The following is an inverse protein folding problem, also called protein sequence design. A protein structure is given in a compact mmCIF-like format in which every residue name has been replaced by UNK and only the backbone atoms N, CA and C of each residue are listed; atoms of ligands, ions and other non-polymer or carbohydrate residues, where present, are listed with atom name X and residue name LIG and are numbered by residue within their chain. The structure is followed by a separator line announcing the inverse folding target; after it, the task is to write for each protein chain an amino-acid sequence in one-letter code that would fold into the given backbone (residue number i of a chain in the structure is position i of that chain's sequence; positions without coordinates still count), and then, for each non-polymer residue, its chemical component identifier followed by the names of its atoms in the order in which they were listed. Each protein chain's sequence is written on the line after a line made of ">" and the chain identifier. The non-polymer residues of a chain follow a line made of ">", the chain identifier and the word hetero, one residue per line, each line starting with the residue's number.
data_IF_600748604344
#
_entry.id   IF_600748604344
#
_cell.length_a   1.000
_cell.length_b   1.000
_cell.length_c   1.000
_cell.angle_alpha   90.00
_cell.angle_beta   90.00
_cell.angle_gamma   90.00
#
_symmetry.space_group_name_H-M   'P 1'
#
loop_
_entity.id
_entity.type
_entity.pdbx_description
1 polymer ?
#
# COMPACT_ATOMS: atom_id res chain seq x y z
N UNK A 1 -1.77 -30.45 -7.83
CA UNK A 1 -0.66 -30.40 -6.87
C UNK A 1 -1.56 -30.07 -5.55
N UNK A 2 -0.82 -30.86 -4.54
CA UNK A 2 -1.90 -31.15 -3.42
C UNK A 2 -0.54 -29.78 -2.44
N UNK A 3 -1.55 -28.48 -2.00
CA UNK A 3 -0.75 -28.13 -1.28
C UNK A 3 -0.36 -28.30 0.01
N UNK A 4 1.03 -28.84 0.74
CA UNK A 4 0.95 -28.74 2.02
C UNK A 4 0.55 -27.67 2.84
N UNK A 5 -0.10 -28.06 3.43
CA UNK A 5 -0.60 -27.15 5.26
C UNK A 5 0.07 -27.41 5.87
N UNK A 6 1.36 -26.21 5.88
CA UNK A 6 2.43 -26.12 7.27
C UNK A 6 1.58 -25.59 7.81
N UNK A 7 1.13 -26.29 8.95
CA UNK A 7 0.18 -25.94 10.41
C UNK A 7 1.49 -25.31 11.21
N UNK A 8 1.73 -24.57 11.17
CA UNK A 8 2.58 -23.63 12.17
C UNK A 8 1.77 -23.37 13.71
N UNK A 9 2.45 -24.29 14.45
CA UNK A 9 1.90 -24.29 15.56
C UNK A 9 2.31 -22.91 16.43
N UNK A 10 1.48 -22.04 16.58
CA UNK A 10 2.08 -20.73 17.22
C UNK A 10 2.11 -20.89 18.67
N UNK A 11 3.25 -20.46 19.29
CA UNK A 11 4.14 -20.69 20.73
C UNK A 11 2.84 -19.90 21.30
N UNK A 12 2.04 -19.86 22.67
CA UNK A 12 1.33 -19.32 23.13
C UNK A 12 2.14 -18.48 23.90
N UNK A 13 3.08 -17.45 23.59
CA UNK A 13 4.13 -16.95 24.51
C UNK A 13 4.91 -15.69 23.90
N UNK A 14 4.41 -14.74 23.68
CA UNK A 14 4.76 -13.49 23.60
C UNK A 14 4.26 -12.30 24.46
N UNK A 15 3.60 -12.88 25.97
CA UNK A 15 3.43 -11.49 26.69
C UNK A 15 4.34 -10.56 27.02
N UNK A 16 4.40 -9.63 26.97
CA UNK A 16 5.65 -8.82 27.27
C UNK A 16 6.59 -8.16 26.55
N UNK A 17 6.72 -7.19 25.54
CA UNK A 17 7.57 -6.86 24.55
C UNK A 17 7.47 -5.15 24.77
N UNK A 18 6.95 -4.76 26.06
CA UNK A 18 7.18 -3.50 26.56
C UNK A 18 8.46 -3.14 27.42
N UNK A 19 9.55 -3.69 26.80
CA UNK A 19 10.74 -3.62 27.15
C UNK A 19 11.79 -2.90 26.83
N UNK A 20 11.52 -1.82 28.01
CA UNK A 20 12.90 -0.09 27.87
C UNK A 20 14.18 -0.98 27.49
N UNK A 21 14.10 -0.35 26.10
CA UNK A 21 15.42 0.04 25.42
C UNK A 21 15.75 1.35 25.95
N UNK A 22 16.31 0.84 27.04
CA UNK A 22 17.32 1.58 27.95
C UNK A 22 18.42 1.84 26.74
N UNK A 23 18.91 2.44 26.24
CA UNK A 23 20.37 2.54 25.68
C UNK A 23 20.91 2.70 27.11
N UNK A 24 22.10 1.46 27.90
CA UNK A 24 23.01 1.61 28.09
C UNK A 24 24.19 2.75 27.53
N UNK A 25 23.70 3.95 27.59
CA UNK A 25 24.92 5.08 26.80
C UNK A 25 25.86 5.03 28.20
N UNK A 26 26.79 4.25 28.23
CA UNK A 26 27.93 4.33 29.22
C UNK A 26 28.80 5.43 28.68
N UNK A 27 28.73 6.76 28.99
CA UNK A 27 30.08 8.11 28.66
C UNK A 27 29.54 8.75 29.65
N UNK A 28 30.61 8.68 31.13
CA UNK A 28 30.96 9.92 31.65
C UNK A 28 29.70 11.26 31.80
N UNK A 29 29.46 11.13 33.08
CA UNK A 29 28.67 12.52 33.78
C UNK A 29 29.63 13.68 33.37
N UNK A 30 29.21 14.24 32.20
CA UNK A 30 29.40 15.14 31.88
C UNK A 30 28.40 16.69 32.17
N UNK A 31 28.93 17.47 33.12
CA UNK A 31 27.98 18.74 33.73
C UNK A 31 27.01 18.77 32.14
N UNK A 32 25.65 18.29 32.68
CA UNK A 32 24.95 18.94 31.50
C UNK A 32 24.32 20.36 31.56
N UNK A 33 24.56 21.17 30.73
CA UNK A 33 24.42 22.13 30.43
C UNK A 33 22.64 22.72 30.22
N UNK A 34 21.88 23.29 30.93
CA UNK A 34 20.54 23.49 30.35
C UNK A 34 20.52 24.71 29.40
N UNK A 35 19.92 24.73 28.47
CA UNK A 35 19.54 26.12 27.71
C UNK A 35 18.18 26.02 27.72
N UNK A 36 17.64 27.59 27.61
CA UNK A 36 16.21 27.71 27.25
C UNK A 36 15.43 28.24 26.10
N UNK A 37 16.69 28.72 25.79
CA UNK A 37 16.61 29.97 24.29
C UNK A 37 16.67 29.07 22.80
N UNK A 38 17.09 27.73 22.84
CA UNK A 38 17.00 27.06 22.03
C UNK A 38 16.08 25.89 22.22
N UNK A 39 15.73 25.48 21.05
CA UNK A 39 14.78 23.95 20.54
C UNK A 39 15.53 23.12 19.90
N UNK A 40 15.29 21.77 19.43
CA UNK A 40 15.26 20.61 18.54
C UNK A 40 14.33 21.19 17.50
N UNK A 41 14.51 20.88 15.92
CA UNK A 41 13.63 21.16 14.92
C UNK A 41 14.19 19.73 13.92
N UNK A 42 13.16 18.86 14.13
CA UNK A 42 13.20 18.17 13.03
C UNK A 42 12.70 19.34 11.79
N UNK A 43 13.01 18.82 10.37
CA UNK A 43 12.01 18.59 9.23
C UNK A 43 10.57 18.45 9.54
N UNK A 44 10.37 18.82 8.35
CA UNK A 44 8.52 18.82 8.29
C UNK A 44 8.48 16.97 8.82
N UNK A 45 7.55 16.51 9.30
CA UNK A 45 7.12 15.11 10.44
C UNK A 45 7.38 14.43 8.84
N UNK A 46 6.82 14.32 7.88
CA UNK A 46 6.91 13.73 6.95
C UNK A 46 8.35 13.42 6.12
N UNK A 47 8.85 14.43 6.10
CA UNK A 47 9.99 14.43 5.74
C UNK A 47 10.96 13.71 7.45
N UNK A 48 11.03 13.75 8.35
CA UNK A 48 11.46 13.76 9.75
C UNK A 48 12.49 12.59 10.18
N UNK A 49 12.14 11.46 8.98
CA UNK A 49 13.25 10.33 8.64
C UNK A 49 14.24 10.62 7.22
N UNK A 50 14.40 11.46 6.94
CA UNK A 50 15.58 12.14 5.41
C UNK A 50 16.35 13.09 5.71
N UNK A 51 15.32 14.15 6.50
CA UNK A 51 16.32 15.02 6.96
C UNK A 51 17.45 15.01 8.16
N UNK A 52 18.31 15.47 8.21
CA UNK A 52 19.15 15.62 9.40
C UNK A 52 18.01 16.66 10.89
N UNK A 53 17.77 16.65 11.96
CA UNK A 53 17.63 17.36 12.96
C UNK A 53 18.55 18.47 13.10
N UNK A 54 17.99 19.75 13.83
CA UNK A 54 18.61 21.06 13.53
C UNK A 54 18.59 21.70 15.13
N UNK A 55 19.54 21.74 15.40
CA UNK A 55 19.43 22.92 16.69
C UNK A 55 18.90 24.51 16.23
N UNK A 56 18.25 25.38 16.99
CA UNK A 56 17.60 26.49 16.46
C UNK A 56 17.40 27.24 17.64
N UNK A 57 17.56 28.90 17.57
CA UNK A 57 17.33 29.65 18.30
C UNK A 57 15.51 29.43 18.30
N UNK A 58 14.77 30.45 19.59
CA UNK A 58 13.56 29.99 19.69
C UNK A 58 12.78 31.58 19.11
N UNK A 59 13.61 32.42 19.29
CA UNK A 59 12.75 34.04 18.91
C UNK A 59 12.98 33.61 17.47
N UNK A 60 14.37 33.61 17.20
CA UNK A 60 15.03 33.68 15.32
C UNK A 60 14.48 32.63 14.63
N UNK A 61 14.34 30.95 14.74
CA UNK A 61 14.41 29.77 14.40
C UNK A 61 15.63 30.11 13.70
N UNK A 62 16.51 30.76 13.60
CA UNK A 62 17.97 30.38 13.18
C UNK A 62 18.74 29.41 13.76
N UNK A 63 19.38 28.20 12.48
CA UNK A 63 20.10 27.03 13.02
C UNK A 63 21.44 27.57 14.38
N UNK A 64 21.66 27.48 15.29
CA UNK A 64 22.43 27.32 15.83
C UNK A 64 23.60 26.37 16.44
N UNK A 65 24.60 26.44 16.05
CA UNK A 65 26.10 25.24 16.42
C UNK A 65 26.51 25.51 17.38
N UNK A 66 26.32 24.19 18.44
CA UNK A 66 26.99 24.05 19.71
C UNK A 66 27.99 23.38 19.64
N UNK A 67 29.28 23.49 20.30
CA UNK A 67 30.04 22.78 20.92
C UNK A 67 30.09 21.62 21.07
N UNK A 68 31.42 20.31 21.72
CA UNK A 68 30.41 18.96 21.85
C UNK A 68 30.47 19.39 23.51
N UNK A 69 29.37 18.45 23.43
CA UNK A 69 28.85 18.37 25.08
C UNK A 69 27.80 17.81 25.45
N UNK A 70 27.42 17.41 26.43
CA UNK A 70 25.71 16.94 26.68
C UNK A 70 25.08 18.53 27.02
N UNK A 71 23.81 18.61 26.83
CA UNK A 71 22.62 19.60 26.94
C UNK A 71 21.26 19.18 27.58
N UNK A 72 20.47 19.63 28.15
CA UNK A 72 19.18 19.89 28.86
C UNK A 72 18.53 21.31 27.91
N UNK A 73 17.66 20.72 26.73
CA UNK A 73 16.93 22.27 26.46
C UNK A 73 15.47 22.15 27.01
N UNK A 74 15.06 22.99 27.46
CA UNK A 74 13.62 23.34 27.96
C UNK A 74 13.25 24.22 27.86
N UNK A 75 12.11 24.42 27.17
CA UNK A 75 11.19 25.30 26.68
C UNK A 75 9.84 24.95 27.21
N UNK A 76 8.71 25.90 26.51
CA UNK A 76 7.27 26.00 27.01
C UNK A 76 6.93 24.92 26.89
N UNK A 77 7.36 24.34 25.40
CA UNK A 77 6.68 23.18 24.58
C UNK A 77 7.20 21.85 24.57
N UNK A 78 8.72 22.00 24.75
CA UNK A 78 9.47 21.17 24.35
C UNK A 78 10.72 20.93 25.22
N UNK A 79 10.77 19.62 25.40
CA UNK A 79 12.72 19.09 26.60
C UNK A 79 13.13 18.08 25.46
N UNK A 80 14.23 18.60 25.87
CA UNK A 80 15.30 17.81 24.77
C UNK A 80 16.42 17.21 25.92
N UNK A 81 17.28 16.13 26.02
CA UNK A 81 18.14 15.74 26.16
C UNK A 81 19.30 14.96 25.38
N UNK A 82 20.39 15.98 25.18
CA UNK A 82 21.42 15.61 23.62
C UNK A 82 22.57 15.59 23.93
N UNK A 83 23.08 15.13 23.53
CA UNK A 83 24.27 15.11 22.84
C UNK A 83 25.01 15.36 21.90
N UNK A 84 26.38 15.97 22.08
CA UNK A 84 26.57 16.64 20.59
C UNK A 84 28.48 15.53 20.71
N UNK A 85 28.58 15.34 19.46
CA UNK A 85 30.00 15.09 19.26
C UNK A 85 30.26 14.74 17.68
N UNK A 86 31.36 15.46 17.63
CA UNK A 86 31.53 16.08 16.14
C UNK A 86 30.74 16.64 15.12
N UNK A 87 29.66 17.56 16.11
CA UNK A 87 28.63 18.24 15.40
C UNK A 87 27.23 17.06 14.98
N UNK A 88 27.37 16.04 15.70
CA UNK A 88 26.65 15.03 15.35
C UNK A 88 25.63 15.12 17.06
N UNK A 89 24.05 14.91 16.85
CA UNK A 89 23.57 14.86 17.75
C UNK A 89 22.98 13.50 17.86
N UNK A 90 22.89 13.35 19.47
CA UNK A 90 22.29 11.83 19.92
C UNK A 90 21.33 12.51 20.83
N UNK A 91 20.39 11.97 21.26
CA UNK A 91 19.57 12.03 22.67
C UNK A 91 17.81 11.83 22.56
N UNK A 92 17.19 12.14 23.44
CA UNK A 92 15.82 11.88 23.26
C UNK A 92 15.48 13.48 23.70
N UNK A 93 14.05 13.34 22.88
CA UNK A 93 12.72 14.97 22.87
C UNK A 93 11.17 14.56 22.74
N UNK A 94 11.06 15.32 24.16
CA UNK A 94 9.42 15.07 23.81
C UNK A 94 8.79 16.77 24.10
N UNK A 95 8.29 16.71 22.77
CA UNK A 95 7.44 17.96 22.25
C UNK A 95 5.89 18.03 22.61
N UNK A 96 5.27 18.61 23.12
CA UNK A 96 4.12 19.23 22.88
C UNK A 96 3.29 19.81 22.38
N UNK A 97 2.48 19.81 20.93
CA UNK A 97 1.56 20.88 20.46
C UNK A 97 -0.02 20.71 20.65
N UNK A 98 -0.60 21.52 21.57
CA UNK A 98 -1.74 21.81 22.20
C UNK A 98 -1.97 20.36 22.64
N UNK A 99 -2.89 19.30 22.32
CA UNK A 99 -3.08 17.99 22.62
C UNK A 99 -2.47 17.01 22.72
N UNK A 100 -1.49 17.14 21.69
CA UNK A 100 -0.67 16.04 20.70
C UNK A 100 0.72 16.09 21.65
N UNK A 101 1.42 14.54 22.59
CA UNK A 101 2.46 14.74 22.57
C UNK A 101 3.19 13.67 21.44
N UNK A 102 4.62 14.62 21.34
CA UNK A 102 5.41 13.78 20.21
C UNK A 102 6.66 13.85 21.11
N UNK A 103 7.16 12.31 20.93
CA UNK A 103 8.61 12.07 21.55
C UNK A 103 9.73 11.41 20.43
N UNK A 104 10.91 11.46 20.35
CA UNK A 104 11.32 11.17 19.46
C UNK A 104 12.82 10.70 19.85
N UNK A 105 13.61 9.56 19.61
CA UNK A 105 15.03 9.60 19.42
C UNK A 105 16.02 9.84 18.58
N UNK A 106 16.83 10.37 18.32
CA UNK A 106 17.97 10.79 17.62
C UNK A 106 19.51 9.86 18.16
N UNK A 107 19.76 9.29 16.84
CA UNK A 107 20.88 8.83 16.59
C UNK A 107 21.98 9.50 15.67
N UNK A 108 23.11 10.16 15.89
CA UNK A 108 23.47 10.83 14.25
C UNK A 108 22.84 11.75 13.91
N UNK A 109 22.18 12.78 14.64
CA UNK A 109 21.51 13.74 13.72
C UNK A 109 20.56 13.11 13.00
N UNK A 110 20.28 11.84 12.43
CA UNK A 110 18.58 11.39 12.45
C UNK A 110 17.77 10.83 13.83
N UNK A 111 16.46 10.84 13.14
CA UNK A 111 15.34 10.29 14.03
C UNK A 111 15.34 8.57 13.78
N UNK A 112 15.35 8.20 15.19
CA UNK A 112 15.34 6.80 14.91
C UNK A 112 14.00 6.10 15.24
N UNK A 113 13.24 6.76 16.04
CA UNK A 113 12.20 6.19 16.99
C UNK A 113 11.13 7.65 17.22
N UNK A 114 9.99 7.45 16.28
CA UNK A 114 9.13 8.89 16.84
C UNK A 114 8.16 8.15 16.69
N UNK A 115 6.93 8.68 18.31
CA UNK A 115 5.66 8.21 18.57
C UNK A 115 4.98 9.40 18.83
N UNK A 116 3.74 9.57 18.71
CA UNK A 116 2.78 10.53 18.92
C UNK A 116 1.45 9.92 19.71
N UNK A 117 0.78 10.92 20.70
CA UNK A 117 -0.45 10.30 20.78
C UNK A 117 -0.92 11.33 21.11
N UNK A 118 -2.21 11.70 21.91
CA UNK A 118 -3.30 12.34 22.19
C UNK A 118 -3.69 11.80 23.79
N UNK A 119 -3.22 12.63 24.60
CA UNK A 119 -3.56 11.95 25.94
C UNK A 119 -2.68 10.77 25.85
N UNK A 120 -3.34 9.70 26.41
CA UNK A 120 -2.84 8.29 26.75
C UNK A 120 -3.32 7.56 25.38
N UNK A 121 -3.75 8.10 24.41
CA UNK A 121 -4.42 7.28 23.09
C UNK A 121 -2.74 7.62 21.91
N UNK A 122 -2.44 6.08 21.83
CA UNK A 122 -1.43 6.34 20.92
C UNK A 122 -1.92 6.47 19.31
N UNK A 123 -1.62 7.72 18.87
CA UNK A 123 -1.92 7.83 17.00
C UNK A 123 -0.97 7.44 15.70
N UNK A 124 0.55 7.46 16.25
CA UNK A 124 1.58 6.96 15.38
C UNK A 124 2.71 6.36 16.19
N UNK A 125 3.19 5.43 16.00
CA UNK A 125 4.20 4.58 16.07
C UNK A 125 5.37 4.52 15.32
N UNK A 126 6.54 4.74 15.16
CA UNK A 126 7.31 4.79 14.15
C UNK A 126 9.23 4.74 14.29
N UNK A 127 9.70 3.96 13.41
CA UNK A 127 10.97 3.66 13.83
C UNK A 127 11.95 3.58 12.47
N UNK A 128 13.10 3.57 12.68
CA UNK A 128 13.90 3.75 11.82
C UNK A 128 14.66 2.34 11.89
N UNK A 129 15.18 1.20 10.47
CA UNK A 129 15.90 0.26 10.49
C UNK A 129 16.50 0.33 9.32
N UNK A 130 18.06 0.21 9.56
CA UNK A 130 19.27 0.74 8.17
C UNK A 130 18.51 1.51 7.27
N UNK A 131 18.00 1.64 6.26
CA UNK A 131 17.71 2.32 5.49
C UNK A 131 16.01 2.36 5.05
N UNK A 132 15.47 1.55 6.41
CA UNK A 132 13.85 2.22 6.01
C UNK A 132 13.16 2.64 7.22
N UNK A 133 11.75 2.89 7.03
CA UNK A 133 11.03 3.67 8.08
C UNK A 133 9.95 2.78 7.98
N UNK A 134 9.87 1.94 9.67
CA UNK A 134 8.26 1.73 9.55
C UNK A 134 7.71 1.84 10.23
N UNK A 135 5.93 1.95 10.10
CA UNK A 135 5.38 2.43 11.07
C UNK A 135 3.72 2.06 11.11
N UNK A 136 3.16 2.09 11.63
CA UNK A 136 1.70 1.90 12.64
C UNK A 136 1.17 3.44 13.17
N UNK A 137 -0.01 3.65 12.02
CA UNK A 137 -0.98 4.64 12.59
C UNK A 137 -2.67 3.91 12.99
N UNK A 138 -2.86 5.04 13.93
CA UNK A 138 -3.71 4.31 15.14
C UNK A 138 -4.80 5.51 15.50
N UNK A 139 -6.33 5.36 15.37
CA UNK A 139 -7.56 5.43 15.29
C UNK A 139 -8.23 4.73 16.79
N UNK A 140 -8.13 5.81 17.53
CA UNK A 140 -8.72 5.32 19.03
C UNK A 140 -8.18 4.50 19.78
N UNK A 141 -7.09 4.04 19.33
CA UNK A 141 -6.84 2.77 19.82
C UNK A 141 -6.51 1.72 19.28
N UNK A 142 -7.33 1.78 17.75
CA UNK A 142 -7.21 0.63 16.95
C UNK A 142 -6.48 0.84 15.66
N UNK A 143 -5.44 -0.15 15.29
CA UNK A 143 -4.35 0.04 14.08
C UNK A 143 -5.59 0.03 12.86
N UNK A 144 -5.42 1.13 12.54
CA UNK A 144 -5.73 1.66 11.20
C UNK A 144 -4.59 1.43 9.83
N UNK A 145 -3.81 1.33 9.86
CA UNK A 145 -2.64 1.22 9.22
C UNK A 145 -1.28 0.80 9.65
N UNK A 146 -0.69 -0.10 8.84
CA UNK A 146 0.65 -0.35 9.36
C UNK A 146 1.90 -0.29 8.01
N UNK A 147 2.95 -0.46 7.63
CA UNK A 147 4.10 -0.45 6.60
C UNK A 147 5.68 -0.29 6.89
N UNK A 148 6.22 0.13 5.58
CA UNK A 148 7.02 0.25 5.47
C UNK A 148 7.74 1.45 4.16
N UNK A 149 8.29 2.49 4.03
CA UNK A 149 9.08 3.13 3.46
C UNK A 149 10.42 2.80 3.27
N UNK A 150 11.06 2.79 1.95
CA UNK A 150 12.41 2.69 1.66
C UNK A 150 12.84 4.50 1.96
N UNK A 151 13.74 4.54 2.61
CA UNK A 151 14.87 6.04 2.88
C UNK A 151 16.56 5.90 1.48
N UNK A 152 16.28 4.45 1.34
CA UNK A 152 17.50 4.41 0.46
C UNK A 152 17.24 5.36 -0.91
N UNK A 153 17.66 6.76 -1.34
CA UNK A 153 17.74 7.49 -2.39
C UNK A 153 18.22 6.74 -3.71
N UNK A 154 19.32 6.06 -3.70
CA UNK A 154 19.55 5.47 -4.45
C UNK A 154 19.16 3.99 -5.20
N UNK A 155 17.95 3.49 -4.80
CA UNK A 155 17.02 2.81 -5.12
C UNK A 155 15.62 2.69 -5.31
N UNK A 156 14.91 2.65 -3.97
CA UNK A 156 13.48 2.82 -4.21
C UNK A 156 12.71 3.74 -2.89
N UNK A 157 13.19 5.05 -3.00
CA UNK A 157 12.64 5.86 -1.77
C UNK A 157 11.42 5.82 -1.68
N UNK A 158 10.80 6.14 -1.09
CA UNK A 158 9.76 6.51 -0.58
C UNK A 158 9.04 5.29 -0.99
N UNK A 159 9.56 4.07 -1.66
CA UNK A 159 8.56 2.62 -1.93
C UNK A 159 8.16 2.01 -0.68
N UNK A 160 7.76 0.94 -0.70
CA UNK A 160 7.61 0.16 0.55
C UNK A 160 6.30 -0.65 0.41
N UNK A 161 6.25 -1.79 1.67
CA UNK A 161 4.41 -1.75 1.75
C UNK A 161 4.05 -1.47 3.05
N UNK A 162 2.76 -1.55 2.27
CA UNK A 162 1.46 -0.97 3.70
C UNK A 162 0.09 -1.62 3.63
N UNK A 163 -0.40 -1.80 4.93
CA UNK A 163 -1.70 -2.51 5.07
C UNK A 163 -2.61 -1.42 5.82
N UNK A 164 -3.59 -1.57 5.30
CA UNK A 164 -4.58 -0.74 6.05
C UNK A 164 -5.65 -2.33 6.66
N UNK A 165 -6.52 -1.59 7.78
CA UNK A 165 -7.66 -2.29 8.28
C UNK A 165 -8.98 -2.22 8.23
N UNK A 166 -9.83 -2.95 8.36
CA UNK A 166 -11.12 -2.94 8.61
C UNK A 166 -11.13 -2.53 10.50
N UNK A 167 -12.51 -1.59 10.52
CA UNK A 167 -12.98 -2.06 11.87
C UNK A 167 -12.53 -3.44 12.95
N UNK A 168 -13.30 -4.15 12.13
CA UNK A 168 -13.10 -5.59 12.95
C UNK A 168 -11.58 -5.68 13.18
N UNK A 169 -10.57 -5.67 12.65
CA UNK A 169 -9.44 -5.86 12.62
C UNK A 169 -8.95 -6.55 11.52
N UNK A 170 -9.30 -6.89 10.73
CA UNK A 170 -9.20 -7.87 9.37
C UNK A 170 -8.09 -6.56 8.66
N UNK A 171 -7.77 -7.13 7.65
CA UNK A 171 -6.53 -6.68 6.66
C UNK A 171 -7.87 -6.04 5.19
N UNK A 172 -8.00 -4.87 5.37
CA UNK A 172 -8.76 -4.46 3.97
C UNK A 172 -7.80 -3.83 3.32
N UNK A 173 -6.77 -3.91 2.84
CA UNK A 173 -6.05 -3.65 1.67
C UNK A 173 -4.36 -3.81 2.08
N UNK A 174 -3.94 -4.38 1.39
CA UNK A 174 -2.25 -4.24 1.11
C UNK A 174 -1.85 -3.58 -0.36
N UNK A 175 -0.87 -2.39 -0.30
CA UNK A 175 0.02 -1.62 -1.23
C UNK A 175 1.45 -2.27 -1.34
N UNK A 176 1.88 -2.72 -2.01
CA UNK A 176 2.78 -3.68 -2.51
C UNK A 176 3.49 -2.06 -3.63
N UNK A 177 4.49 -1.07 -3.38
CA UNK A 177 5.24 -0.52 -3.97
C UNK A 177 6.15 -0.89 -4.50
N UNK A 178 7.25 -1.87 -3.70
CA UNK A 178 7.75 -2.69 -4.61
C UNK A 178 7.76 -3.59 -6.12
N UNK A 179 6.56 -3.98 -5.85
CA UNK A 179 6.45 -4.72 -6.81
C UNK A 179 5.12 -4.18 -7.59
N UNK A 180 4.54 -3.60 -7.39
CA UNK A 180 3.71 -2.46 -8.16
C UNK A 180 1.78 -3.47 -8.14
N UNK A 181 1.94 -4.72 -6.87
CA UNK A 181 0.88 -5.04 -6.50
C UNK A 181 -0.09 -4.40 -5.39
N UNK A 182 -1.32 -4.22 -5.95
CA UNK A 182 -2.25 -4.27 -4.59
C UNK A 182 -3.59 -5.08 -4.86
N UNK A 183 -4.01 -5.56 -3.25
CA UNK A 183 -4.75 -6.58 -3.09
C UNK A 183 -5.49 -5.64 -2.35
N UNK A 184 -7.24 -6.22 -2.24
CA UNK A 184 -8.35 -5.49 -1.70
C UNK A 184 -8.70 -6.65 -0.48
N UNK A 185 -9.55 -6.90 0.48
CA UNK A 185 -9.80 -7.66 1.06
C UNK A 185 -11.37 -6.95 1.64
N UNK A 186 -12.06 -8.25 1.70
CA UNK A 186 -13.63 -8.21 2.65
C UNK A 186 -13.55 -8.13 3.69
N UNK A 187 -14.70 -7.70 4.11
CA UNK A 187 -14.37 -8.17 6.14
C UNK A 187 -14.14 -9.02 6.92
N UNK A 188 -14.41 -9.88 6.18
CA UNK A 188 -14.34 -11.58 6.34
C UNK A 188 -13.32 -12.22 5.97
N UNK A 189 -12.50 -11.38 5.15
CA UNK A 189 -10.93 -11.91 5.17
C UNK A 189 -10.23 -12.42 3.77
N UNK A 190 -11.26 -13.05 3.11
CA UNK A 190 -11.46 -13.14 1.61
C UNK A 190 -10.80 -11.85 0.79
N UNK A 191 -10.14 -12.61 -0.30
CA UNK A 191 -9.22 -11.02 -1.17
C UNK A 191 -10.61 -10.86 -1.96
N UNK A 192 -11.11 -9.69 -2.47
CA UNK A 192 -11.79 -8.79 -2.96
C UNK A 192 -10.96 -8.93 -4.69
N UNK A 193 -10.29 -8.45 -4.53
CA UNK A 193 -9.42 -7.65 -5.59
C UNK A 193 -7.83 -8.26 -5.83
N UNK A 194 -7.19 -8.34 -6.56
CA UNK A 194 -5.66 -8.23 -7.22
C UNK A 194 -5.50 -7.56 -8.26
N UNK A 195 -4.88 -6.55 -8.01
CA UNK A 195 -4.40 -5.54 -9.20
C UNK A 195 -2.60 -5.48 -9.31
N UNK A 196 -2.61 -5.49 -10.80
CA UNK A 196 -0.86 -5.25 -10.93
C UNK A 196 -0.43 -4.62 -12.62
N UNK A 197 0.07 -4.10 -12.87
CA UNK A 197 0.45 -3.55 -14.50
C UNK A 197 -0.20 -4.63 -15.28
N UNK A 198 0.27 -5.86 -15.23
CA UNK A 198 -0.56 -6.84 -16.30
C UNK A 198 -1.13 -7.88 -15.93
N UNK A 199 -1.99 -7.17 -14.61
CA UNK A 199 -2.88 -8.74 -13.82
C UNK A 199 -4.03 -7.99 -13.19
N UNK A 200 -5.16 -8.62 -13.60
CA UNK A 200 -5.92 -7.75 -12.59
C UNK A 200 -7.05 -9.50 -12.50
N UNK A 201 -7.59 -9.39 -11.01
CA UNK A 201 -8.19 -10.71 -10.66
C UNK A 201 -9.17 -10.44 -9.78
N UNK A 202 -10.49 -10.46 -9.58
CA UNK A 202 -11.66 -10.49 -8.70
C UNK A 202 -12.11 -11.32 -8.58
N UNK A 203 -12.72 -11.53 -6.96
CA UNK A 203 -13.63 -12.36 -6.51
C UNK A 203 -14.47 -11.97 -5.85
N UNK A 204 -15.36 -13.33 -5.49
CA UNK A 204 -16.98 -12.72 -4.75
C UNK A 204 -16.50 -12.83 -3.06
N UNK A 205 -17.40 -12.49 -2.32
CA UNK A 205 -17.47 -13.05 -0.99
C UNK A 205 -16.95 -14.30 -0.31
N UNK A 206 -17.48 -15.17 -1.04
CA UNK A 206 -17.05 -16.24 -0.56
C UNK A 206 -15.39 -16.88 -1.46
N UNK A 207 -14.88 -15.89 -1.70
CA UNK A 207 -13.65 -15.85 -2.56
C UNK A 207 -12.69 -17.04 -3.92
N UNK A 208 -14.43 -16.80 -4.42
CA UNK A 208 -14.12 -17.58 -5.62
C UNK A 208 -13.97 -16.53 -6.78
N UNK A 209 -12.83 -16.95 -7.91
CA UNK A 209 -12.25 -15.68 -8.57
C UNK A 209 -13.70 -15.87 -9.76
N UNK A 210 -14.17 -14.62 -9.75
CA UNK A 210 -15.36 -14.09 -10.77
C UNK A 210 -14.55 -13.96 -11.93
N UNK A 211 -13.70 -12.98 -12.26
CA UNK A 211 -12.87 -12.31 -13.44
C UNK A 211 -11.19 -12.27 -12.80
N UNK A 212 -10.35 -12.62 -14.13
CA UNK A 212 -8.82 -12.70 -14.23
C UNK A 212 -9.05 -12.05 -15.73
N UNK A 213 -8.05 -11.04 -15.83
CA UNK A 213 -7.08 -10.36 -16.81
C UNK A 213 -5.48 -10.61 -16.82
N UNK A 214 -4.91 -10.66 -17.71
CA UNK A 214 -3.63 -10.44 -17.64
C UNK A 214 -3.69 -10.50 -19.48
N UNK A 215 -1.86 -10.77 -19.58
CA UNK A 215 -1.13 -10.77 -20.77
C UNK A 215 -0.71 -12.45 -20.71
N UNK A 216 -0.71 -12.47 -22.42
CA UNK A 216 -0.24 -13.67 -22.49
C UNK A 216 0.27 -13.37 -24.03
N UNK A 217 1.41 -13.81 -24.29
CA UNK A 217 2.37 -13.81 -25.86
C UNK A 217 1.57 -12.26 -26.74
N UNK A 218 1.64 -11.24 -25.37
CA UNK A 218 1.96 -9.61 -25.73
C UNK A 218 -0.33 -9.71 -26.14
N UNK A 219 -0.69 -10.61 -25.89
CA UNK A 219 -2.08 -10.44 -26.61
C UNK A 219 -2.95 -10.47 -24.51
N UNK A 220 -3.88 -9.43 -24.95
CA UNK A 220 -4.90 -8.90 -23.16
C UNK A 220 -5.84 -10.35 -23.03
N UNK A 221 -5.97 -10.99 -22.36
CA UNK A 221 -7.08 -11.98 -22.23
C UNK A 221 -8.16 -11.40 -20.86
N UNK A 222 -9.19 -11.50 -21.19
CA UNK A 222 -10.29 -10.90 -20.03
C UNK A 222 -11.22 -12.54 -19.94
N UNK A 223 -10.74 -13.22 -18.54
CA UNK A 223 -11.26 -14.58 -18.16
C UNK A 223 -12.71 -14.48 -17.24
N UNK A 224 -13.65 -14.63 -17.70
CA UNK A 224 -14.97 -14.54 -16.99
C UNK A 224 -15.30 -16.41 -15.85
N UNK A 225 -15.83 -16.05 -14.98
CA UNK A 225 -15.93 -16.98 -14.41
C UNK A 225 -17.26 -17.04 -13.07
N UNK A 226 -17.84 -18.15 -13.53
CA UNK A 226 -19.26 -18.15 -12.85
C UNK A 226 -18.97 -19.55 -12.06
N UNK A 227 -19.43 -19.44 -10.52
CA UNK A 227 -19.05 -20.26 -9.54
C UNK A 227 -17.43 -20.74 -9.43
N UNK A 228 -16.66 -20.07 -9.59
CA UNK A 228 -15.30 -20.60 -9.64
C UNK A 228 -14.88 -21.04 -11.16
N UNK A 229 -15.70 -21.61 -12.37
CA UNK A 229 -15.11 -22.17 -13.21
C UNK A 229 -15.41 -21.52 -14.40
N UNK A 230 -14.59 -21.14 -15.66
CA UNK A 230 -14.19 -20.62 -16.96
C UNK A 230 -16.01 -20.85 -17.38
N UNK A 231 -16.12 -19.40 -17.80
CA UNK A 231 -17.35 -19.47 -18.27
C UNK A 231 -17.43 -18.71 -19.68
N UNK A 232 -16.94 -17.64 -19.89
CA UNK A 232 -16.51 -16.58 -20.79
C UNK A 232 -14.83 -16.32 -21.28
N UNK A 233 -14.20 -16.44 -22.11
CA UNK A 233 -12.87 -15.52 -22.38
C UNK A 233 -12.80 -14.95 -23.34
N UNK A 234 -12.42 -13.89 -23.29
CA UNK A 234 -12.55 -11.89 -24.75
C UNK A 234 -10.80 -12.30 -24.67
N UNK A 235 -10.77 -12.18 -26.16
CA UNK A 235 -9.20 -11.72 -26.56
C UNK A 235 -9.09 -11.04 -28.30
N UNK A 236 -7.54 -10.23 -28.17
CA UNK A 236 -8.00 -9.96 -29.96
C UNK A 236 -6.46 -10.89 -30.37
N UNK A 237 -7.31 -11.02 -31.47
CA UNK A 237 -6.88 -12.43 -32.19
C UNK A 237 -5.24 -11.72 -33.53
N UNK A 238 -4.38 -12.46 -33.73
CA UNK A 238 -3.29 -12.10 -34.65
C UNK A 238 -3.78 -11.11 -35.71
N UNK A 239 -5.22 -11.20 -35.78
CA UNK A 239 -6.01 -10.59 -37.11
C UNK A 239 -6.59 -9.33 -36.80
N UNK A 240 -6.30 -8.99 -35.46
CA UNK A 240 -6.85 -7.58 -34.82
C UNK A 240 -8.09 -7.82 -34.33
N UNK A 241 -8.77 -9.38 -34.46
CA UNK A 241 -10.43 -9.10 -34.64
C UNK A 241 -10.65 -9.30 -32.93
N UNK A 242 -11.95 -9.01 -32.49
CA UNK A 242 -12.03 -9.45 -31.11
C UNK A 242 -12.85 -10.39 -31.03
N UNK A 243 -12.37 -11.55 -30.10
CA UNK A 243 -12.65 -13.15 -30.13
C UNK A 243 -13.49 -13.36 -28.57
N UNK A 244 -14.30 -14.12 -29.02
CA UNK A 244 -15.27 -14.66 -27.66
C UNK A 244 -15.25 -16.05 -27.34
N UNK A 245 -15.07 -17.13 -26.12
CA UNK A 245 -15.08 -18.46 -26.33
C UNK A 245 -15.56 -18.67 -25.07
N UNK A 246 -16.74 -19.09 -25.32
CA UNK A 246 -17.94 -19.57 -24.27
C UNK A 246 -17.49 -21.15 -23.57
N UNK A 247 -17.58 -21.50 -22.65
CA UNK A 247 -16.88 -22.61 -21.96
C UNK A 247 -18.43 -23.32 -20.88
N UNK A 248 -18.34 -24.37 -20.69
CA UNK A 248 -19.07 -25.36 -19.68
C UNK A 248 -18.21 -26.33 -19.64
N UNK A 249 -18.43 -26.33 -17.67
CA UNK A 249 -17.27 -27.52 -17.08
C UNK A 249 -15.54 -27.26 -17.73
N UNK A 250 -15.49 -26.22 -18.18
CA UNK A 250 -13.63 -26.10 -18.71
C UNK A 250 -14.20 -26.85 -20.28
N UNK A 251 -15.06 -27.02 -21.41
CA UNK A 251 -15.04 -27.32 -22.28
C UNK A 251 -15.50 -26.27 -23.51
N UNK A 252 -14.86 -26.07 -24.36
CA UNK A 252 -15.38 -24.81 -25.05
C UNK A 252 -16.52 -25.57 -25.56
N UNK A 253 -17.55 -24.48 -25.83
CA UNK A 253 -18.43 -24.95 -26.63
C UNK A 253 -18.91 -24.09 -27.69
N UNK A 254 -19.06 -23.04 -27.86
CA UNK A 254 -18.67 -21.80 -29.14
C UNK A 254 -17.59 -20.70 -29.23
N UNK A 255 -17.70 -20.23 -30.28
CA UNK A 255 -16.68 -19.10 -30.15
C UNK A 255 -16.98 -18.28 -31.42
N UNK A 256 -16.60 -17.08 -30.97
CA UNK A 256 -17.42 -16.04 -31.86
C UNK A 256 -16.28 -14.96 -31.99
N UNK A 257 -16.44 -14.15 -33.16
CA UNK A 257 -15.46 -13.56 -33.56
C UNK A 257 -15.96 -12.27 -34.64
N UNK A 258 -15.87 -11.17 -34.17
CA UNK A 258 -16.16 -10.03 -34.96
C UNK A 258 -14.83 -9.51 -35.57
N UNK A 259 -15.23 -9.54 -37.07
CA UNK A 259 -14.44 -9.62 -38.50
C UNK A 259 -15.20 -8.02 -39.29
N UNK A 260 -14.26 -7.72 -39.63
CA UNK A 260 -14.82 -6.68 -40.91
C UNK A 260 -14.64 -7.42 -42.45
N UNK A 261 -15.58 -7.48 -43.03
CA UNK A 261 -15.35 -8.57 -44.50
C UNK A 261 -16.48 -7.48 -45.40
N UNK A 262 -15.74 -6.81 -46.36
CA UNK A 262 -16.39 -6.28 -47.22
C UNK A 262 -16.82 -4.59 -46.81
N UNK A 263 -16.17 -4.31 -45.55
CA UNK A 263 -16.37 -3.13 -44.95
C UNK A 263 -17.60 -3.18 -44.03
N UNK A 264 -18.07 -4.18 -43.54
CA UNK A 264 -19.12 -4.71 -42.77
C UNK A 264 -18.66 -5.30 -42.27
N UNK A 265 -18.81 -5.11 -40.16
CA UNK A 265 -18.58 -5.82 -39.25
C UNK A 265 -19.54 -6.89 -39.20
N UNK A 266 -19.68 -8.19 -39.19
CA UNK A 266 -20.07 -9.46 -38.91
C UNK A 266 -19.47 -10.37 -37.71
N UNK A 267 -20.78 -10.71 -36.82
CA UNK A 267 -20.60 -11.63 -35.79
C UNK A 267 -20.77 -12.92 -36.50
N UNK A 268 -19.19 -13.87 -36.28
CA UNK A 268 -18.95 -15.15 -37.12
C UNK A 268 -19.06 -15.55 -35.73
N UNK A 269 -20.37 -16.93 -36.12
CA UNK A 269 -20.39 -17.75 -34.73
C UNK A 269 -19.55 -19.08 -35.13
N UNK A 270 -18.91 -19.70 -34.04
CA UNK A 270 -18.66 -21.28 -34.52
C UNK A 270 -18.73 -21.94 -33.29
N UNK A 271 -19.16 -23.51 -33.22
CA UNK A 271 -19.49 -24.40 -32.57
C UNK A 271 -17.97 -24.92 -32.05
N UNK A 272 -18.55 -25.84 -30.82
CA UNK A 272 -16.75 -26.56 -30.27
C UNK A 272 -16.06 -27.26 -31.52
N UNK A 273 -17.00 -27.90 -32.68
CA UNK A 273 -16.04 -28.71 -33.49
C UNK A 273 -15.38 -27.35 -34.22
N UNK A 274 -15.45 -26.37 -34.19
CA UNK A 274 -14.69 -24.92 -35.04
C UNK A 274 -16.03 -24.79 -36.40
N UNK A 275 -17.11 -25.51 -36.89
CA UNK A 275 -17.48 -24.99 -37.50
C UNK A 275 -18.39 -24.10 -37.57
N UNK A 276 -18.49 -23.16 -38.90
CA UNK A 276 -18.82 -22.05 -39.02
C UNK A 276 -20.73 -22.07 -38.84
N UNK A 277 -21.75 -21.73 -38.10
CA UNK A 277 -22.77 -22.17 -37.45
C UNK A 277 -23.77 -20.82 -37.85
N UNK A 278 -23.08 -19.64 -37.56
CA UNK A 278 -24.11 -18.26 -38.26
C UNK A 278 -22.57 -17.10 -38.73
N UNK A 279 -23.67 -16.37 -38.97
CA UNK A 279 -22.36 -15.26 -39.51
C UNK A 279 -23.49 -13.72 -39.99
N UNK A 280 -23.95 -12.52 -38.79
CA UNK A 280 -24.69 -11.92 -38.67
C UNK A 280 -23.87 -10.93 -38.88
N UNK A 281 -24.99 -9.49 -39.47
CA UNK A 281 -24.22 -8.30 -39.29
C UNK A 281 -23.59 -7.88 -37.50
N UNK A 282 -22.46 -7.53 -37.23
CA UNK A 282 -22.91 -6.96 -35.95
C UNK A 282 -23.29 -5.84 -35.72
N UNK A 283 -23.91 -4.99 -34.93
CA UNK A 283 -24.80 -4.36 -34.76
C UNK A 283 -23.87 -3.49 -32.90
N UNK A 284 -23.39 -2.76 -32.79
CA UNK A 284 -22.61 -2.58 -31.62
C UNK A 284 -24.01 -1.72 -31.07
N UNK A 285 -23.75 -1.77 -29.32
CA UNK A 285 -24.91 -1.70 -28.61
C UNK A 285 -25.38 0.28 -28.62
N UNK A 286 -24.53 0.90 -28.96
CA UNK A 286 -25.14 2.51 -29.23
C UNK A 286 -25.52 2.78 -30.95
N UNK A 287 -25.59 1.79 -31.99
CA UNK A 287 -26.21 2.03 -32.91
C UNK A 287 -27.32 0.61 -32.74
N UNK A 288 -27.86 -0.03 -31.99
CA UNK A 288 -29.11 -0.58 -31.59
C UNK A 288 -30.29 0.31 -31.06
N UNK A 289 -29.99 1.31 -30.75
CA UNK A 289 -30.95 2.15 -29.77
C UNK A 289 -31.23 3.03 -31.02
N UNK A 290 -30.48 3.61 -31.78
CA UNK A 290 -30.79 4.33 -32.91
C UNK A 290 -31.48 3.56 -34.49
N UNK A 291 -30.90 2.19 -34.43
CA UNK A 291 -31.91 1.33 -35.33
C UNK A 291 -33.60 0.99 -34.82
N UNK A 292 -33.61 0.68 -33.51
CA UNK A 292 -34.63 0.27 -32.80
C UNK A 292 -35.54 1.68 -32.83
N UNK A 293 -35.30 3.40 -32.73
CA UNK A 293 -35.51 4.28 -32.99
C UNK A 293 -36.39 4.77 -34.31
N UNK A 294 -35.41 3.82 -35.25
CA UNK A 294 -35.43 3.89 -36.98
C UNK A 294 -36.98 3.13 -37.42
N UNK A 295 -37.02 1.97 -36.56
CA UNK A 295 -37.82 1.40 -37.63
C UNK A 295 -39.47 2.03 -37.23
N UNK A 296 -39.99 1.41 -38.23
CA UNK A 296 -40.95 2.91 -38.83
C UNK A 296 -42.46 1.64 -37.75
N UNK A 297 -42.87 2.45 -37.05
CA UNK A 297 -44.43 1.93 -36.19
C UNK A 297 -45.13 1.68 -36.83
N UNK A 298 -45.21 0.39 -37.40
CA UNK A 298 -46.55 -0.14 -38.44
C UNK A 298 -45.94 -1.15 -38.20
N UNK A 299 -47.36 -2.19 -38.21
CA UNK A 299 -48.93 -2.78 -38.41
C UNK A 299 -49.10 -3.30 -37.43
#
# INVERSE_FOLDING_TARGET
>A
MKYNIININFPKYISLLGFMFTAIITESAYAQTTIDTLKIKAAHIERAYIDEISIIGISGQKPVALKDGSYRLESKNQTADITLKNGLINGSVSETDGKVKNNYTIVNSLIMTYNSSTGSIPTVDTYRKEKNMFFKQYENSILRTEGWVSLDKNKHYGRGVSKSYHRNGNIRHISDEVSETYTDFYPNGNKQRVSAVDRYEAYDEDGRLTNKQYRKNNVRYSDDYVEGKLYMRTYENSEKNEVKEYYKNAILQKKEVIKTINGIQRLLTYNKAGKLISNERYLPANEILLYEEKRPSGQ
#
